data_IF_245627250034
#
_entry.id   IF_245627250034
#
_cell.length_a   1.000
_cell.length_b   1.000
_cell.length_c   1.000
_cell.angle_alpha   90.00
_cell.angle_beta   90.00
_cell.angle_gamma   90.00
#
_symmetry.space_group_name_H-M   'P 1'
#
loop_
_entity.id
_entity.type
_entity.pdbx_description
1 polymer ?
#
# COMPACT_ATOMS: atom_id res chain seq x y z
N UNK A 1 28.40 -7.61 46.45
CA UNK A 1 27.95 -6.45 45.86
C UNK A 1 27.71 -6.19 44.64
N UNK A 2 25.98 -6.91 44.78
CA UNK A 2 25.69 -6.75 43.33
C UNK A 2 24.82 -5.09 43.23
N UNK A 3 25.24 -4.34 42.33
CA UNK A 3 24.68 -3.19 41.44
C UNK A 3 23.52 -3.65 40.61
N UNK A 4 22.37 -3.69 41.41
CA UNK A 4 21.30 -3.43 41.30
C UNK A 4 20.87 -2.72 39.72
N UNK A 5 20.83 -2.84 38.18
CA UNK A 5 20.43 -1.87 37.36
C UNK A 5 18.99 -2.09 37.60
N UNK A 6 18.36 -0.68 38.24
CA UNK A 6 17.28 0.00 37.92
C UNK A 6 17.07 0.53 36.15
N UNK A 7 16.95 0.03 35.39
CA UNK A 7 16.74 0.58 33.98
C UNK A 7 15.30 0.74 34.28
N UNK A 8 15.50 2.03 34.42
CA UNK A 8 13.72 2.55 33.74
C UNK A 8 13.54 2.09 32.35
N UNK A 9 12.90 1.33 32.52
CA UNK A 9 12.13 0.68 31.32
C UNK A 9 12.12 1.84 30.21
N UNK A 10 12.49 1.74 29.05
CA UNK A 10 13.08 2.99 28.11
C UNK A 10 11.25 3.12 27.41
N UNK A 11 10.90 4.23 27.52
CA UNK A 11 9.23 4.89 27.11
C UNK A 11 9.36 4.32 25.80
N UNK A 12 8.51 2.61 25.47
CA UNK A 12 7.77 2.82 24.22
C UNK A 12 7.85 3.84 23.77
N UNK A 13 8.16 3.88 22.72
CA UNK A 13 8.34 5.34 21.24
C UNK A 13 7.23 4.42 20.69
N UNK A 14 5.92 4.61 21.07
CA UNK A 14 5.11 4.08 20.59
C UNK A 14 4.69 5.03 19.55
N UNK A 15 3.83 5.38 18.27
CA UNK A 15 3.51 6.48 17.73
C UNK A 15 2.16 6.86 17.91
N UNK A 16 1.88 6.76 19.36
CA UNK A 16 0.25 6.86 19.88
C UNK A 16 -0.04 8.65 19.94
N UNK A 17 -0.93 8.50 18.81
CA UNK A 17 -2.17 9.10 19.19
C UNK A 17 -2.81 8.60 20.80
N UNK A 18 -3.02 9.56 21.63
CA UNK A 18 -3.53 9.10 22.82
C UNK A 18 -4.52 9.06 22.89
N UNK A 19 -5.60 8.20 22.37
CA UNK A 19 -6.68 7.74 22.25
C UNK A 19 -7.39 7.34 23.81
N UNK A 20 -7.23 7.70 24.42
CA UNK A 20 -7.77 7.41 25.84
C UNK A 20 -9.24 8.22 25.55
N UNK A 21 -10.21 7.54 25.74
CA UNK A 21 -11.86 7.33 25.09
C UNK A 21 -12.46 8.52 26.50
N UNK A 22 -11.75 8.57 27.12
CA UNK A 22 -12.45 9.55 28.49
C UNK A 22 -12.00 11.23 28.76
N UNK A 23 -10.97 10.98 27.96
CA UNK A 23 -9.66 12.76 27.83
C UNK A 23 -9.62 13.04 26.08
N UNK A 24 -9.44 12.11 25.43
CA UNK A 24 -9.66 12.22 24.07
C UNK A 24 -10.29 11.77 23.24
N UNK A 25 -11.89 11.98 23.16
CA UNK A 25 -12.99 10.95 22.78
C UNK A 25 -13.11 11.45 21.23
N UNK A 26 -12.78 12.41 20.74
CA UNK A 26 -12.57 12.83 18.87
C UNK A 26 -11.63 12.03 18.76
N UNK A 27 -10.48 11.71 19.46
CA UNK A 27 -9.49 11.12 18.54
C UNK A 27 -8.99 9.37 18.75
N UNK A 28 -10.38 8.69 19.83
CA UNK A 28 -10.75 7.43 20.14
C UNK A 28 -11.82 7.21 18.83
N UNK A 29 -12.66 8.40 18.68
CA UNK A 29 -13.63 7.71 17.27
C UNK A 29 -12.72 7.93 15.76
N UNK A 30 -12.12 9.13 15.76
CA UNK A 30 -11.38 8.98 14.71
C UNK A 30 -10.49 8.07 14.08
N UNK A 31 -9.74 7.40 14.96
CA UNK A 31 -8.71 5.71 14.87
C UNK A 31 -9.18 4.94 14.39
N UNK A 32 -10.87 4.99 14.96
CA UNK A 32 -11.41 3.50 15.66
C UNK A 32 -12.14 3.67 13.87
N UNK A 33 -12.88 4.62 13.51
CA UNK A 33 -13.55 4.66 12.26
C UNK A 33 -12.79 4.54 11.17
N UNK A 34 -11.22 5.48 11.35
CA UNK A 34 -10.23 5.33 10.12
C UNK A 34 -10.15 3.88 9.88
N UNK A 35 -10.06 2.74 11.44
CA UNK A 35 -9.61 1.29 10.74
C UNK A 35 -10.81 0.67 9.72
N UNK A 36 -12.31 1.14 10.83
CA UNK A 36 -12.87 0.51 10.08
C UNK A 36 -13.66 0.69 8.49
N UNK A 37 -13.24 1.96 8.33
CA UNK A 37 -13.19 2.38 7.07
C UNK A 37 -11.66 2.18 5.89
N UNK A 38 -10.82 1.82 6.43
CA UNK A 38 -9.83 1.50 5.83
C UNK A 38 -10.12 -0.39 5.03
N UNK A 39 -10.65 -0.61 6.27
CA UNK A 39 -10.90 -2.22 6.15
C UNK A 39 -11.91 -2.45 4.80
N UNK A 40 -12.76 -1.43 5.14
CA UNK A 40 -13.99 -1.01 4.19
C UNK A 40 -13.34 -1.08 2.66
N UNK A 41 -12.56 0.08 2.80
CA UNK A 41 -11.65 -0.17 1.43
C UNK A 41 -11.09 -1.40 0.52
N UNK A 42 -10.66 -1.99 1.47
CA UNK A 42 -9.54 -3.30 0.97
C UNK A 42 -10.77 -4.48 1.14
N UNK A 43 -11.98 -4.18 1.24
CA UNK A 43 -12.95 -5.49 1.33
C UNK A 43 -13.72 -5.07 0.20
N UNK A 44 -14.60 -3.55 0.03
CA UNK A 44 -14.62 -3.28 -1.42
C UNK A 44 -13.81 -3.83 -2.32
N UNK A 45 -12.97 -3.19 -2.14
CA UNK A 45 -11.71 -3.74 -3.61
C UNK A 45 -11.21 -4.94 -3.80
N UNK A 46 -11.29 -5.68 -2.85
CA UNK A 46 -11.65 -7.19 -3.13
C UNK A 46 -12.59 -8.05 -3.86
N UNK A 47 -13.74 -7.54 -3.64
CA UNK A 47 -14.85 -7.80 -4.11
C UNK A 47 -15.34 -7.11 -5.41
N UNK A 48 -13.99 -6.67 -6.01
CA UNK A 48 -13.81 -6.54 -7.82
C UNK A 48 -13.05 -7.33 -7.98
N UNK A 49 -14.17 -8.46 -9.08
CA UNK A 49 -13.99 -9.92 -9.39
C UNK A 49 -14.44 -9.60 -10.98
N UNK A 50 -14.16 -10.31 -11.99
CA UNK A 50 -14.81 -10.50 -13.41
C UNK A 50 -14.79 -9.17 -14.27
N UNK A 51 -13.96 -8.52 -13.87
CA UNK A 51 -14.35 -6.65 -14.56
C UNK A 51 -13.47 -7.12 -15.98
N UNK A 52 -14.50 -6.45 -16.84
CA UNK A 52 -14.05 -7.01 -18.72
C UNK A 52 -13.06 -5.49 -18.79
N UNK A 53 -11.86 -6.17 -18.80
CA UNK A 53 -10.99 -4.90 -19.03
C UNK A 53 -10.18 -5.14 -21.22
N UNK A 54 -11.03 -4.94 -21.92
CA UNK A 54 -10.28 -5.23 -23.22
C UNK A 54 -10.67 -6.50 -23.35
N UNK A 55 -12.06 -6.57 -23.31
CA UNK A 55 -12.32 -8.19 -23.82
C UNK A 55 -12.09 -9.06 -22.96
N UNK A 56 -11.40 -8.71 -21.86
CA UNK A 56 -10.54 -9.82 -21.16
C UNK A 56 -11.06 -9.62 -20.06
N UNK A 57 -11.92 -10.98 -19.08
CA UNK A 57 -12.27 -10.80 -17.82
C UNK A 57 -10.96 -10.75 -16.90
N UNK A 58 -10.88 -9.89 -15.83
CA UNK A 58 -9.91 -9.26 -15.14
C UNK A 58 -9.93 -9.54 -13.58
N UNK A 59 -9.54 -9.38 -12.86
CA UNK A 59 -9.46 -8.85 -11.35
C UNK A 59 -8.66 -8.28 -10.88
N UNK A 60 -9.15 -6.98 -10.12
CA UNK A 60 -8.32 -5.70 -8.90
C UNK A 60 -7.06 -6.38 -8.70
N UNK A 61 -5.57 -6.15 -8.94
CA UNK A 61 -4.51 -6.57 -8.31
C UNK A 61 -4.17 -5.32 -7.36
N UNK A 62 -4.21 -4.28 -8.07
CA UNK A 62 -3.75 -3.15 -7.46
C UNK A 62 -4.33 -1.81 -7.34
N UNK A 63 -4.78 -0.91 -6.45
CA UNK A 63 -5.21 0.55 -6.67
C UNK A 63 -4.52 1.67 -5.95
N UNK A 64 -4.78 2.56 -6.97
CA UNK A 64 -4.12 3.85 -6.28
C UNK A 64 -4.69 4.58 -6.52
N UNK A 65 -5.26 5.35 -5.25
CA UNK A 65 -6.41 6.39 -4.66
C UNK A 65 -5.51 7.53 -4.20
N UNK A 66 -5.95 8.96 -5.16
CA UNK A 66 -5.31 9.87 -4.09
C UNK A 66 -6.01 10.98 -4.39
N UNK A 67 -6.42 11.85 -3.15
CA UNK A 67 -7.40 12.55 -2.70
C UNK A 67 -6.65 13.92 -2.14
N UNK A 68 -6.89 14.81 -3.03
CA UNK A 68 -5.82 16.32 -2.91
C UNK A 68 -7.03 16.75 -2.72
N UNK A 69 -6.63 18.17 -1.32
CA UNK A 69 -7.26 18.84 -0.77
C UNK A 69 -8.15 20.34 -1.59
N UNK A 70 -9.47 20.14 -1.95
CA UNK A 70 -9.93 21.35 -2.79
C UNK A 70 -9.80 22.78 -1.77
N UNK A 71 -8.78 23.50 -2.20
CA UNK A 71 -9.16 24.87 -1.26
C UNK A 71 -10.03 25.60 -1.71
N UNK A 72 -11.47 25.48 -2.41
CA UNK A 72 -12.15 26.16 -2.49
C UNK A 72 -13.32 25.81 -2.14
N UNK A 73 -13.27 24.43 -1.25
CA UNK A 73 -14.35 23.82 -0.59
C UNK A 73 -14.04 23.46 1.01
N UNK A 74 -14.76 23.87 1.76
CA UNK A 74 -14.61 23.74 3.22
C UNK A 74 -15.69 22.82 3.81
N UNK A 75 -16.88 22.22 3.23
CA UNK A 75 -18.08 21.81 3.45
C UNK A 75 -17.18 20.38 3.27
N UNK A 76 -16.87 19.57 4.72
CA UNK A 76 -16.86 18.28 4.96
C UNK A 76 -17.65 17.04 4.20
N UNK A 77 -18.87 17.00 4.22
CA UNK A 77 -19.54 16.34 3.80
C UNK A 77 -20.33 16.62 2.43
N UNK A 78 -18.72 17.42 1.53
CA UNK A 78 -19.27 17.40 0.06
C UNK A 78 -18.59 16.36 -0.34
N UNK A 79 -18.62 15.81 -1.91
CA UNK A 79 -18.14 14.90 -2.35
C UNK A 79 -16.90 15.63 -3.11
N UNK A 80 -16.96 17.14 -3.45
CA UNK A 80 -15.92 17.95 -3.80
C UNK A 80 -15.12 18.47 -2.51
N UNK A 81 -15.03 17.89 -1.98
CA UNK A 81 -14.03 18.56 -0.89
C UNK A 81 -13.06 18.16 -1.36
N UNK A 82 -11.97 16.25 -1.83
CA UNK A 82 -11.27 16.66 -2.76
C UNK A 82 -11.46 16.30 -4.00
N UNK A 83 -10.02 16.56 -4.66
CA UNK A 83 -10.01 16.38 -6.42
C UNK A 83 -9.50 14.84 -6.28
N UNK A 84 -10.09 14.26 -6.73
CA UNK A 84 -9.93 12.74 -7.21
C UNK A 84 -8.86 12.28 -8.34
N UNK A 85 -7.68 11.86 -7.85
CA UNK A 85 -7.46 10.86 -8.84
C UNK A 85 -7.20 9.19 -8.61
N UNK A 86 -7.35 8.53 -9.58
CA UNK A 86 -7.04 7.11 -9.55
C UNK A 86 -6.55 6.65 -10.63
N UNK A 87 -6.17 5.40 -9.71
CA UNK A 87 -5.43 4.41 -11.18
C UNK A 87 -5.81 2.99 -10.51
N UNK A 88 -6.29 2.13 -11.27
CA UNK A 88 -6.77 0.74 -10.95
C UNK A 88 -5.63 -0.68 -12.10
N UNK A 89 -4.66 -1.22 -11.44
CA UNK A 89 -3.77 -1.87 -11.98
C UNK A 89 -4.62 -3.54 -11.72
N UNK A 90 -4.74 -4.58 -12.97
CA UNK A 90 -5.26 -5.29 -13.17
C UNK A 90 -4.07 -6.67 -13.18
N UNK A 91 -4.53 -7.77 -13.52
CA UNK A 91 -3.75 -9.06 -13.00
C UNK A 91 -3.09 -9.22 -14.45
N UNK A 92 -4.17 -8.54 -15.62
CA UNK A 92 -3.46 -8.83 -16.93
C UNK A 92 -2.24 -7.81 -17.36
N UNK A 93 -2.06 -6.68 -16.13
CA UNK A 93 -0.78 -5.79 -16.15
C UNK A 93 -1.88 -4.50 -17.02
N UNK A 94 -3.00 -4.46 -17.45
CA UNK A 94 -3.75 -3.51 -17.96
C UNK A 94 -3.92 -2.23 -16.77
N UNK A 95 -3.93 -1.34 -16.66
CA UNK A 95 -3.93 -0.30 -16.28
C UNK A 95 -5.21 0.64 -16.74
N UNK A 96 -6.39 1.10 -15.96
CA UNK A 96 -7.21 2.13 -16.52
C UNK A 96 -7.22 3.08 -15.03
N UNK A 97 -7.58 4.61 -15.58
CA UNK A 97 -7.60 5.48 -14.73
C UNK A 97 -8.49 6.61 -14.99
N UNK A 98 -8.56 7.16 -14.57
CA UNK A 98 -9.14 8.80 -14.72
C UNK A 98 -9.26 9.18 -15.96
N UNK A 99 -8.31 9.62 -16.90
CA UNK A 99 -7.50 9.56 -18.06
C UNK A 99 -7.69 8.25 -19.26
N UNK A 100 -8.69 7.25 -18.81
CA UNK A 100 -7.91 6.20 -19.45
C UNK A 100 -9.07 6.08 -21.34
N UNK A 101 -10.14 7.40 -21.04
CA UNK A 101 -11.05 6.66 -22.23
C UNK A 101 -11.98 5.97 -22.22
N UNK A 102 -12.46 5.65 -21.42
CA UNK A 102 -13.27 4.84 -21.11
C UNK A 102 -15.10 4.71 -21.57
N UNK A 103 -15.43 3.70 -22.36
CA UNK A 103 -16.66 3.59 -23.39
C UNK A 103 -17.66 3.65 -22.29
N UNK A 104 -17.81 3.62 -20.73
CA UNK A 104 -18.54 3.79 -19.84
C UNK A 104 -18.47 4.74 -18.69
N UNK A 105 -19.72 5.07 -18.27
CA UNK A 105 -20.05 5.83 -16.98
C UNK A 105 -19.16 5.32 -15.45
N UNK A 106 -17.84 6.35 -15.31
CA UNK A 106 -16.87 6.28 -14.78
C UNK A 106 -16.70 7.21 -13.28
N UNK A 107 -18.54 7.74 -13.32
CA UNK A 107 -18.71 8.63 -12.13
C UNK A 107 -18.13 7.68 -10.80
N UNK A 108 -17.48 8.47 -9.80
CA UNK A 108 -16.45 7.65 -9.08
C UNK A 108 -17.43 7.82 -7.44
N UNK A 109 -18.22 8.32 -7.28
CA UNK A 109 -18.98 8.07 -5.95
C UNK A 109 -20.69 7.48 -6.13
N UNK A 110 -21.06 6.87 -4.92
CA UNK A 110 -22.24 5.62 -5.33
C UNK A 110 -23.09 5.98 -6.88
N UNK A 111 -22.29 5.56 -7.52
CA UNK A 111 -22.65 4.95 -9.17
C UNK A 111 -22.74 3.96 -9.73
N UNK A 112 -22.75 2.92 -10.63
CA UNK A 112 -22.66 1.43 -11.19
C UNK A 112 -21.69 1.14 -11.75
N UNK A 113 -20.38 2.47 -11.56
CA UNK A 113 -19.31 1.77 -11.85
C UNK A 113 -18.69 1.05 -11.05
N UNK A 114 -18.35 -0.14 -11.09
CA UNK A 114 -17.46 -1.06 -10.51
C UNK A 114 -16.52 -0.48 -9.43
N UNK A 115 -15.70 -0.05 -9.43
CA UNK A 115 -14.52 0.79 -8.96
C UNK A 115 -15.19 1.99 -7.85
N UNK A 116 -16.74 2.35 -8.10
CA UNK A 116 -17.33 3.20 -7.43
C UNK A 116 -17.39 2.81 -5.80
N UNK A 117 -18.24 1.52 -5.28
CA UNK A 117 -17.77 1.21 -4.01
C UNK A 117 -16.29 1.26 -3.23
N UNK A 118 -15.22 1.15 -3.91
CA UNK A 118 -13.64 1.45 -3.11
C UNK A 118 -13.51 2.71 -3.55
N UNK A 119 -14.12 3.81 -4.47
CA UNK A 119 -13.98 5.07 -4.47
C UNK A 119 -14.52 6.03 -3.10
N UNK A 120 -15.86 5.69 -2.78
CA UNK A 120 -17.04 5.70 -1.86
C UNK A 120 -16.74 5.20 -0.75
N UNK A 121 -16.17 4.23 -0.42
CA UNK A 121 -15.59 4.45 0.93
C UNK A 121 -13.76 4.63 1.14
N UNK A 122 -13.31 5.24 0.12
CA UNK A 122 -11.92 5.85 0.34
C UNK A 122 -12.40 7.28 0.23
N UNK A 123 -13.16 7.77 0.09
CA UNK A 123 -13.88 9.31 0.28
C UNK A 123 -14.16 9.83 1.53
N UNK A 124 -14.93 8.58 2.11
CA UNK A 124 -15.04 8.89 3.26
C UNK A 124 -14.08 8.55 4.57
N UNK A 125 -13.37 7.57 4.26
CA UNK A 125 -12.21 7.47 5.24
C UNK A 125 -11.00 8.75 4.93
N UNK A 126 -10.90 9.13 3.70
CA UNK A 126 -9.80 10.79 3.69
C UNK A 126 -10.89 11.94 4.86
N UNK A 127 -11.94 11.99 4.25
CA UNK A 127 -12.94 12.65 5.57
C UNK A 127 -12.90 12.77 6.97
N UNK A 128 -12.76 11.55 7.55
CA UNK A 128 -12.42 11.24 8.49
C UNK A 128 -10.80 11.10 8.98
N UNK A 129 -9.79 10.61 8.18
CA UNK A 129 -8.03 11.49 8.63
C UNK A 129 -7.91 12.65 8.58
N UNK A 130 -9.05 13.65 7.37
CA UNK A 130 -8.80 14.90 7.76
C UNK A 130 -8.89 15.33 8.48
N UNK A 131 -9.82 15.22 9.45
CA UNK A 131 -10.83 15.71 10.43
C UNK A 131 -9.81 15.09 11.83
N UNK A 132 -9.29 14.16 12.02
CA UNK A 132 -8.62 12.98 12.78
C UNK A 132 -6.95 13.71 12.72
N UNK A 133 -6.52 13.93 11.63
CA UNK A 133 -5.14 14.72 11.62
C UNK A 133 -5.05 16.11 12.09
N UNK A 134 -6.73 17.09 11.35
CA UNK A 134 -6.35 18.30 12.28
C UNK A 134 -6.74 18.76 13.42
N UNK A 135 -7.09 17.47 14.05
CA UNK A 135 -7.15 17.20 15.71
C UNK A 135 -5.91 17.35 16.28
N UNK A 136 -5.04 15.97 15.90
CA UNK A 136 -3.85 15.41 16.10
C UNK A 136 -3.06 16.50 16.62
N UNK A 137 -2.99 17.80 15.40
CA UNK A 137 -1.77 18.81 15.19
C UNK A 137 -2.51 19.94 15.68
N UNK A 138 -3.81 19.69 16.49
CA UNK A 138 -4.09 20.84 17.40
C UNK A 138 -5.32 21.98 16.75
N UNK A 139 -5.34 22.04 15.52
CA UNK A 139 -5.89 22.97 14.39
C UNK A 139 -7.33 22.61 14.29
N UNK A 140 -7.75 23.29 15.76
CA UNK A 140 -9.15 22.94 16.02
C UNK A 140 -10.14 24.62 15.55
N UNK A 141 -9.61 24.91 14.33
CA UNK A 141 -10.37 25.95 13.18
C UNK A 141 -10.12 24.91 12.12
N UNK A 142 -9.79 24.61 12.14
CA UNK A 142 -10.14 23.79 10.52
C UNK A 142 -11.83 23.14 10.87
N UNK A 143 -12.56 22.86 9.49
CA UNK A 143 -13.62 21.44 9.21
C UNK A 143 -12.98 20.51 10.11
N UNK A 144 -13.81 19.76 10.74
CA UNK A 144 -13.72 18.65 11.22
C UNK A 144 -14.88 17.76 12.03
N UNK A 145 -15.84 16.86 11.48
CA UNK A 145 -16.49 15.87 11.49
C UNK A 145 -16.26 15.48 13.45
N UNK A 146 -15.08 15.22 14.13
CA UNK A 146 -15.05 15.06 15.25
C UNK A 146 -15.30 15.36 16.60
N UNK A 147 -15.24 16.82 16.49
CA UNK A 147 -15.70 18.18 17.22
C UNK A 147 -17.10 18.17 18.08
N UNK A 148 -17.92 17.45 17.28
CA UNK A 148 -19.69 18.01 17.12
C UNK A 148 -20.27 16.58 16.75
N UNK A 149 -21.47 16.72 17.46
CA UNK A 149 -22.79 15.34 17.83
C UNK A 149 -23.15 15.02 16.11
N UNK A 150 -23.00 16.05 15.19
CA UNK A 150 -23.58 16.35 13.72
C UNK A 150 -22.77 15.45 12.66
N UNK A 151 -21.54 16.24 13.21
CA UNK A 151 -20.45 15.35 12.58
C UNK A 151 -20.10 14.42 12.78
N UNK A 152 -20.14 13.69 13.90
CA UNK A 152 -19.52 12.47 14.65
C UNK A 152 -20.72 11.39 13.83
N UNK A 153 -22.04 11.73 13.69
CA UNK A 153 -23.01 10.70 13.28
C UNK A 153 -23.05 10.47 12.02
N UNK A 154 -22.33 11.55 11.29
CA UNK A 154 -22.19 11.59 9.80
C UNK A 154 -20.41 10.77 9.69
N UNK A 155 -19.62 10.99 10.33
CA UNK A 155 -18.84 10.22 10.45
C UNK A 155 -18.52 8.77 10.74
N UNK A 156 -19.10 8.20 11.65
CA UNK A 156 -19.81 6.85 11.48
C UNK A 156 -20.22 6.55 10.60
N UNK A 157 -21.20 7.23 10.31
CA UNK A 157 -22.34 6.66 8.86
C UNK A 157 -22.56 7.90 7.82
N UNK A 158 -22.19 7.97 6.79
CA UNK A 158 -22.75 8.91 6.16
C UNK A 158 -24.14 8.26 5.09
N UNK A 159 -25.11 9.06 5.52
CA UNK A 159 -26.53 8.96 4.86
C UNK A 159 -26.57 8.71 3.84
N UNK A 160 -25.49 8.98 2.88
CA UNK A 160 -25.52 8.91 1.54
C UNK A 160 -24.48 7.18 0.57
N UNK A 161 -24.03 6.79 1.66
CA UNK A 161 -22.85 6.10 1.30
C UNK A 161 -23.78 4.87 0.79
N UNK A 162 -23.84 4.10 -0.10
CA UNK A 162 -24.58 3.19 -0.90
C UNK A 162 -23.54 1.94 -0.76
N UNK A 163 -22.58 1.89 0.00
CA UNK A 163 -21.95 0.53 0.07
C UNK A 163 -22.40 0.13 1.38
N UNK A 164 -23.18 0.99 2.49
CA UNK A 164 -23.24 0.56 3.86
C UNK A 164 -25.01 0.96 4.01
N UNK A 165 -25.92 1.51 3.07
CA UNK A 165 -27.29 0.86 3.12
C UNK A 165 -27.72 -0.37 2.95
N UNK A 166 -28.70 -0.74 3.86
CA UNK A 166 -29.69 -2.22 2.85
C UNK A 166 -29.65 -2.42 1.42
N UNK A 167 -29.02 -3.28 1.41
CA UNK A 167 -28.98 -3.74 -0.24
C UNK A 167 -27.60 -3.59 -0.60
N UNK A 168 -26.74 -2.86 0.15
CA UNK A 168 -25.10 -2.38 -0.45
C UNK A 168 -24.46 -3.22 -0.35
N UNK A 169 -23.40 -3.41 -0.80
CA UNK A 169 -22.20 -4.44 -0.82
C UNK A 169 -21.54 -4.57 0.91
N UNK A 170 -22.11 -4.15 1.84
CA UNK A 170 -21.49 -4.45 3.13
C UNK A 170 -22.66 -5.01 3.68
N UNK A 171 -23.94 -4.76 3.39
CA UNK A 171 -25.16 -5.38 4.09
C UNK A 171 -25.58 -6.55 4.33
N UNK A 172 -25.15 -7.50 3.37
CA UNK A 172 -25.59 -8.17 3.18
C UNK A 172 -24.37 -9.72 3.87
N UNK A 173 -23.21 -9.10 4.24
CA UNK A 173 -21.98 -10.32 4.81
C UNK A 173 -22.85 -11.34 5.61
N UNK A 174 -23.36 -12.14 5.41
CA UNK A 174 -23.49 -13.95 6.27
C UNK A 174 -21.81 -14.24 6.35
N UNK A 175 -21.40 -14.46 7.54
CA UNK A 175 -20.09 -15.18 7.88
C UNK A 175 -19.46 -16.07 7.66
N UNK A 176 -19.81 -16.57 6.13
CA UNK A 176 -19.72 -17.69 5.67
C UNK A 176 -18.17 -17.55 4.61
N UNK A 177 -16.90 -18.03 5.09
CA UNK A 177 -15.34 -17.82 4.88
C UNK A 177 -14.36 -16.67 4.05
N UNK A 178 -15.26 -15.24 3.80
CA UNK A 178 -14.26 -14.12 3.67
C UNK A 178 -13.91 -13.45 5.40
N UNK A 179 -13.15 -12.27 4.60
CA UNK A 179 -12.63 -10.63 5.66
C UNK A 179 -13.59 -10.94 7.07
N UNK A 180 -13.12 -11.24 7.85
CA UNK A 180 -14.39 -10.87 9.17
C UNK A 180 -15.26 -9.54 8.96
N UNK A 181 -16.21 -9.36 8.37
CA UNK A 181 -17.12 -8.11 8.72
C UNK A 181 -17.38 -7.68 9.59
N UNK A 182 -17.04 -8.04 10.67
CA UNK A 182 -16.92 -7.05 12.11
C UNK A 182 -16.19 -6.45 11.92
N UNK A 183 -14.84 -6.11 11.28
CA UNK A 183 -13.37 -5.33 11.38
C UNK A 183 -13.62 -4.04 10.37
N UNK A 184 -15.13 -3.75 9.83
CA UNK A 184 -15.60 -2.91 8.81
C UNK A 184 -17.37 -2.21 9.36
N UNK A 185 -17.83 -3.48 9.51
CA UNK A 185 -18.99 -3.05 10.22
C UNK A 185 -19.58 -2.48 11.69
N UNK A 186 -18.44 -3.04 12.45
CA UNK A 186 -18.26 -2.80 14.07
C UNK A 186 -17.60 -2.23 15.20
N UNK A 187 -17.70 -1.69 15.77
CA UNK A 187 -16.75 -1.12 16.70
C UNK A 187 -16.00 -1.54 17.45
N UNK A 188 -14.87 -1.53 18.71
CA UNK A 188 -14.61 -2.19 19.59
C UNK A 188 -15.73 -1.24 20.63
N UNK A 189 -16.18 -1.85 22.10
CA UNK A 189 -16.39 -0.94 22.90
C UNK A 189 -15.41 -0.61 23.87
N UNK A 190 -15.16 0.41 24.17
CA UNK A 190 -14.24 1.02 24.87
C UNK A 190 -14.06 0.61 26.19
N UNK A 191 -15.12 -0.19 26.67
CA UNK A 191 -15.11 -0.10 28.51
C UNK A 191 -14.89 -2.10 28.15
N UNK A 192 -14.85 -2.81 27.35
CA UNK A 192 -14.85 -4.15 27.11
C UNK A 192 -13.51 -4.76 27.95
N UNK A 193 -13.62 -5.79 28.80
CA UNK A 193 -12.57 -6.46 29.40
C UNK A 193 -11.23 -7.22 28.24
N UNK A 194 -10.82 -6.43 28.32
CA UNK A 194 -9.63 -7.40 27.18
C UNK A 194 -9.26 -8.78 26.47
N UNK A 195 -10.44 -9.28 27.45
CA UNK A 195 -10.23 -11.11 27.16
C UNK A 195 -10.84 -11.63 25.86
N UNK A 196 -12.28 -11.16 25.82
CA UNK A 196 -13.07 -11.65 24.99
C UNK A 196 -13.01 -10.98 23.61
N UNK A 197 -13.62 -11.54 22.62
CA UNK A 197 -13.88 -10.62 21.10
C UNK A 197 -15.74 -10.67 21.13
N UNK A 198 -15.89 -9.88 22.41
CA UNK A 198 -17.45 -10.07 21.85
C UNK A 198 -17.85 -9.07 22.62
N UNK A 199 -17.29 -7.79 22.74
CA UNK A 199 -18.07 -6.16 22.84
C UNK A 199 -17.82 -5.30 21.55
N UNK A 200 -18.19 -5.88 20.73
CA UNK A 200 -17.83 -5.01 19.01
C UNK A 200 -19.68 -4.71 19.63
N UNK A 201 -19.74 -3.03 18.57
CA UNK A 201 -21.20 -2.76 18.54
C UNK A 201 -20.85 -1.97 16.42
N UNK A 202 -22.44 -2.63 16.06
CA UNK A 202 -22.63 -2.31 14.40
C UNK A 202 -22.41 -0.95 14.61
N UNK A 203 -21.61 -0.26 13.61
CA UNK A 203 -21.95 1.31 12.86
C UNK A 203 -22.88 1.92 13.60
N UNK A 204 -24.17 1.26 13.19
CA UNK A 204 -25.70 2.32 13.27
C UNK A 204 -26.17 2.70 14.51
N UNK A 205 -25.33 1.56 15.43
CA UNK A 205 -25.75 1.73 17.14
C UNK A 205 -24.70 1.71 17.94
N UNK A 206 -23.96 2.60 17.11
CA UNK A 206 -22.19 2.89 18.02
C UNK A 206 -22.38 4.15 18.43
N UNK A 207 -23.00 5.42 18.16
CA UNK A 207 -23.31 6.40 18.69
C UNK A 207 -24.28 6.54 19.72
N UNK A 208 -25.39 6.04 20.13
CA UNK A 208 -26.44 5.58 21.12
C UNK A 208 -25.73 4.68 22.23
N UNK A 209 -24.75 3.63 21.84
CA UNK A 209 -24.29 3.00 22.72
C UNK A 209 -22.53 3.00 23.36
N UNK A 210 -21.91 3.58 22.62
CA UNK A 210 -20.56 3.93 23.19
C UNK A 210 -20.48 5.67 23.83
N UNK A 211 -21.31 6.71 22.65
CA UNK A 211 -21.35 8.24 23.25
C UNK A 211 -21.61 8.12 24.56
N UNK A 212 -22.23 7.32 25.39
CA UNK A 212 -22.47 7.60 26.70
C UNK A 212 -21.40 7.25 28.26
N UNK A 213 -20.53 6.18 27.06
CA UNK A 213 -19.27 6.06 28.10
C UNK A 213 -17.84 7.44 27.63
N UNK A 214 -18.34 8.38 26.63
CA UNK A 214 -16.83 8.74 26.03
C UNK A 214 -16.93 10.17 27.09
N UNK A 215 -15.87 11.04 27.35
CA UNK A 215 -15.73 12.58 27.47
C UNK A 215 -16.10 12.77 26.68
N UNK A 216 -16.08 14.46 26.34
CA UNK A 216 -16.49 15.45 25.56
C UNK A 216 -15.58 15.20 24.04
N UNK A 217 -16.26 15.24 22.94
CA UNK A 217 -15.92 15.80 21.45
C UNK A 217 -15.15 17.19 21.93
N UNK A 218 -13.58 17.31 21.53
CA UNK A 218 -13.08 18.27 21.66
C UNK A 218 -11.87 17.69 21.12
N UNK A 219 -11.03 19.16 20.88
CA UNK A 219 -9.48 19.59 19.67
C UNK A 219 -8.76 20.41 20.83
N UNK A 220 -8.06 19.93 21.22
CA UNK A 220 -6.84 20.70 22.15
C UNK A 220 -5.65 21.35 21.44
N UNK A 221 -5.17 22.17 21.86
CA UNK A 221 -3.71 23.06 21.31
C UNK A 221 -2.70 21.91 21.31
N UNK A 222 -2.16 21.54 20.20
CA UNK A 222 -1.04 20.72 20.11
C UNK A 222 0.29 21.29 20.80
N UNK A 223 0.85 20.73 21.48
CA UNK A 223 2.16 21.76 21.79
C UNK A 223 3.39 20.46 21.61
N UNK A 224 3.58 20.51 20.43
CA UNK A 224 5.16 20.20 19.53
C UNK A 224 6.43 20.40 20.33
N UNK A 225 6.46 19.73 21.49
CA UNK A 225 7.92 19.76 22.71
C UNK A 225 9.11 19.35 21.15
N UNK A 226 9.58 19.96 21.19
CA UNK A 226 10.91 20.52 20.26
C UNK A 226 12.37 19.88 20.85
N UNK A 227 11.97 18.82 21.85
CA UNK A 227 13.13 17.85 22.80
C UNK A 227 14.11 17.42 21.74
N UNK A 228 13.64 16.89 20.33
CA UNK A 228 14.74 16.32 19.35
C UNK A 228 15.56 17.36 18.62
N UNK A 229 15.11 18.54 18.44
CA UNK A 229 16.11 19.27 17.61
C UNK A 229 17.08 19.94 18.96
N UNK A 230 16.84 19.75 20.49
CA UNK A 230 17.72 20.12 21.25
C UNK A 230 18.92 19.14 21.84
N UNK A 231 18.27 18.00 20.92
CA UNK A 231 19.62 16.90 21.41
C UNK A 231 21.21 17.06 21.05
N UNK A 232 21.46 17.53 22.06
CA UNK A 232 23.27 17.82 21.52
C UNK A 232 23.74 16.43 20.91
N UNK A 233 24.39 16.89 19.64
CA UNK A 233 25.02 15.63 19.21
C UNK A 233 25.75 15.03 20.02
N UNK A 234 25.72 14.09 20.22
CA UNK A 234 26.38 13.11 21.08
C UNK A 234 27.47 12.37 20.17
N UNK A 235 29.19 12.63 19.90
CA UNK A 235 29.77 11.75 19.26
C UNK A 235 29.54 10.29 19.02
N UNK A 236 28.76 9.54 18.06
CA UNK A 236 28.76 7.88 18.10
C UNK A 236 29.54 7.59 18.49
N UNK A 237 29.57 6.16 19.01
CA UNK A 237 30.69 5.42 18.86
C UNK A 237 31.43 5.45 17.91
N UNK A 238 33.15 5.41 17.54
CA UNK A 238 33.75 5.04 16.48
C UNK A 238 33.35 4.15 15.76
N UNK A 239 32.94 2.51 16.43
CA UNK A 239 32.61 1.32 16.14
C UNK A 239 30.86 1.28 14.92
N UNK A 240 30.00 2.28 15.60
CA UNK A 240 28.67 2.51 15.10
C UNK A 240 29.23 3.61 13.46
N UNK A 241 30.07 4.31 13.68
CA UNK A 241 30.80 5.17 12.60
C UNK A 241 31.41 4.13 11.21
N UNK A 242 32.42 3.29 11.25
CA UNK A 242 32.59 2.24 10.39
C UNK A 242 31.60 1.22 10.28
N UNK A 243 30.96 0.98 11.10
CA UNK A 243 29.96 0.28 10.31
C UNK A 243 28.80 0.81 9.42
N UNK A 244 28.60 2.30 9.44
CA UNK A 244 27.66 2.89 8.96
C UNK A 244 28.50 3.06 7.74
N UNK A 245 30.08 3.31 7.45
CA UNK A 245 30.48 3.83 6.23
C UNK A 245 30.28 2.26 5.27
N UNK A 246 30.77 1.02 6.12
CA UNK A 246 31.06 -0.33 5.71
C UNK A 246 29.21 0.00 4.76
N UNK A 247 28.22 -0.43 5.91
CA UNK A 247 27.00 -0.54 5.19
C UNK A 247 26.36 0.70 3.56
N UNK A 248 26.45 1.96 4.16
CA UNK A 248 26.56 2.81 2.71
C UNK A 248 27.79 2.38 1.41
N UNK A 249 28.69 1.99 1.54
CA UNK A 249 30.00 1.33 0.60
C UNK A 249 29.22 0.84 -0.06
N UNK A 250 28.92 -0.93 0.82
CA UNK A 250 28.10 -2.07 0.26
C UNK A 250 27.00 -1.47 -0.95
N UNK A 251 25.98 -0.81 -0.44
CA UNK A 251 25.08 -0.18 -1.34
C UNK A 251 25.18 0.52 -2.28
N UNK A 252 26.17 1.06 -1.67
CA UNK A 252 26.80 1.65 -3.46
C UNK A 252 27.54 0.75 -4.41
N UNK A 253 28.13 -0.24 -3.81
CA UNK A 253 28.63 -1.27 -5.12
C UNK A 253 27.05 -2.26 -5.55
N UNK A 254 26.29 -2.66 -4.69
CA UNK A 254 25.27 -2.80 -4.84
C UNK A 254 24.93 -2.28 -6.20
N UNK A 255 24.15 -1.23 -5.57
CA UNK A 255 23.80 0.03 -6.79
C UNK A 255 24.50 0.33 -8.16
N UNK A 256 25.94 0.40 -8.53
CA UNK A 256 26.82 0.50 -9.47
C UNK A 256 26.84 -0.95 -9.67
N UNK A 257 26.99 -2.04 -9.18
CA UNK A 257 26.72 -3.89 -10.22
C UNK A 257 25.27 -3.72 -10.65
N UNK A 258 23.82 -3.10 -10.38
CA UNK A 258 23.08 -2.83 -10.55
C UNK A 258 22.85 -1.93 -12.31
N UNK A 259 22.89 -1.40 -11.98
CA UNK A 259 23.88 -0.10 -12.78
C UNK A 259 24.61 -0.74 -13.95
N UNK A 260 25.79 -1.18 -13.76
CA UNK A 260 26.60 -1.88 -14.99
C UNK A 260 25.76 -3.10 -15.52
N UNK A 261 25.05 -4.10 -15.00
CA UNK A 261 24.09 -5.08 -15.78
C UNK A 261 22.98 -4.42 -16.61
N UNK A 262 22.37 -3.35 -16.04
CA UNK A 262 21.42 -2.57 -16.80
C UNK A 262 22.10 -2.13 -18.21
N UNK A 263 23.47 -1.72 -17.99
CA UNK A 263 23.87 -1.02 -18.88
C UNK A 263 24.67 -1.92 -19.92
N UNK A 264 24.92 -3.02 -19.54
CA UNK A 264 25.02 -4.17 -20.09
C UNK A 264 24.45 -4.76 -21.05
N UNK A 265 22.86 -5.17 -20.70
CA UNK A 265 22.10 -5.60 -21.02
C UNK A 265 21.63 -4.85 -22.14
N UNK A 266 21.16 -3.19 -21.65
CA UNK A 266 21.32 -2.70 -22.62
C UNK A 266 22.17 -2.24 -24.23
N UNK A 267 23.68 -2.41 -24.10
CA UNK A 267 23.93 -2.17 -25.19
C UNK A 267 24.18 -3.48 -25.86
N UNK A 268 23.88 -4.50 -25.26
CA UNK A 268 24.07 -5.68 -25.81
C UNK A 268 22.64 -6.49 -26.71
N UNK A 269 21.63 -5.41 -25.99
CA UNK A 269 20.18 -5.54 -26.90
C UNK A 269 20.23 -5.12 -27.95
N UNK A 270 20.96 -4.29 -28.61
CA UNK A 270 21.09 -3.30 -29.88
C UNK A 270 22.00 -4.14 -30.64
N UNK A 271 22.29 -4.82 -30.45
CA UNK A 271 23.27 -6.25 -31.41
C UNK A 271 22.53 -7.71 -31.48
N UNK A 272 21.94 -7.75 -32.58
CA UNK A 272 21.15 -9.45 -33.24
C UNK A 272 22.28 -10.34 -33.21
N UNK A 273 23.07 -10.00 -33.43
CA UNK A 273 24.59 -11.36 -33.88
C UNK A 273 24.34 -11.59 -32.36
N UNK A 274 24.52 -11.59 -31.38
CA UNK A 274 24.98 -12.12 -30.29
C UNK A 274 23.42 -12.40 -28.82
N UNK A 275 22.24 -12.98 -29.60
CA UNK A 275 21.00 -13.40 -29.17
C UNK A 275 20.96 -14.69 -29.71
N UNK A 276 21.51 -15.39 -29.65
CA UNK A 276 21.96 -17.17 -30.05
C UNK A 276 21.74 -17.52 -28.54
N UNK A 277 21.05 -18.47 -28.03
CA UNK A 277 21.44 -19.10 -27.10
C UNK A 277 21.73 -20.59 -27.78
N UNK A 278 22.32 -21.10 -27.10
CA UNK A 278 23.10 -22.56 -27.36
C UNK A 278 22.29 -23.43 -28.11
N UNK A 279 21.42 -24.00 -27.38
CA UNK A 279 19.61 -24.62 -28.01
C UNK A 279 19.27 -24.25 -28.47
N UNK A 280 19.35 -22.83 -29.65
CA UNK A 280 18.21 -22.55 -30.51
C UNK A 280 18.61 -22.78 -31.84
N UNK A 281 19.98 -23.29 -31.82
CA UNK A 281 20.80 -23.99 -32.91
C UNK A 281 20.01 -25.21 -33.29
N UNK A 282 20.04 -26.34 -32.39
CA UNK A 282 19.62 -27.28 -32.16
C UNK A 282 17.81 -27.71 -32.50
N UNK A 283 16.95 -26.51 -32.77
CA UNK A 283 15.51 -26.96 -32.45
C UNK A 283 14.78 -26.41 -34.11
N UNK A 284 16.16 -25.74 -35.46
CA UNK A 284 15.34 -25.19 -36.49
C UNK A 284 16.81 -26.64 -37.28
N UNK A 285 16.24 -27.86 -36.95
CA UNK A 285 16.63 -28.47 -38.42
C UNK A 285 15.95 -28.04 -39.76
N UNK A 286 15.86 -27.10 -40.49
CA UNK A 286 15.17 -27.12 -41.60
C UNK A 286 15.83 -25.82 -42.34
N UNK A 287 16.63 -25.67 -42.92
CA UNK A 287 16.52 -25.02 -44.17
C UNK A 287 17.40 -23.46 -43.99
N UNK A 288 18.12 -23.21 -43.48
CA UNK A 288 18.83 -21.67 -44.29
C UNK A 288 20.54 -22.40 -44.60
N UNK A 289 20.65 -22.01 -45.84
CA UNK A 289 21.36 -22.42 -46.52
C UNK A 289 22.98 -21.95 -46.25
N UNK A 290 23.76 -22.90 -46.69
CA UNK A 290 25.13 -22.82 -47.04
C UNK A 290 25.68 -22.41 -45.44
N UNK A 291 26.40 -23.24 -44.82
CA UNK A 291 27.72 -23.64 -44.00
C UNK A 291 28.24 -24.32 -44.01
N UNK A 292 29.09 -24.71 -44.60
CA UNK A 292 30.00 -26.18 -44.99
C UNK A 292 31.19 -26.14 -43.51
N UNK A 293 30.13 -27.29 -43.03
CA UNK A 293 30.70 -28.04 -41.30
C UNK A 293 31.97 -29.06 -41.56
N UNK A 294 33.40 -28.21 -41.87
CA UNK A 294 34.23 -29.39 -42.19
C UNK A 294 34.40 -30.39 -40.75
N UNK A 295 34.24 -31.63 -40.67
CA UNK A 295 34.40 -32.38 -39.12
C UNK A 295 36.07 -33.01 -39.02
N UNK A 296 36.81 -32.26 -38.69
CA UNK A 296 38.20 -33.05 -38.25
C UNK A 296 38.42 -33.59 -37.32
N UNK A 297 38.42 -35.25 -37.66
CA UNK A 297 38.48 -36.15 -35.86
C UNK A 297 40.07 -35.39 -35.28
N UNK A 298 40.16 -35.54 -33.87
CA UNK A 298 41.44 -35.53 -32.64
C UNK A 298 42.26 -36.31 -32.80
N UNK A 299 43.52 -35.87 -33.26
CA UNK A 299 44.72 -36.62 -32.82
C UNK A 299 44.89 -36.10 -31.35
N UNK A 300 45.15 -37.31 -30.34
CA UNK A 300 45.61 -37.26 -28.54
C UNK A 300 46.64 -35.75 -28.83
N UNK A 301 46.45 -35.31 -27.42
CA UNK A 301 47.51 -34.75 -26.20
C UNK A 301 46.75 -34.79 -24.94
N UNK A 302 47.71 -35.03 -24.00
CA UNK A 302 47.29 -35.63 -23.10
C UNK A 302 47.28 -34.38 -21.56
N UNK A 303 46.22 -34.64 -20.49
CA UNK A 303 46.58 -34.35 -19.23
C UNK A 303 46.58 -33.15 -18.64
N UNK A 304 46.15 -32.74 -18.49
CA UNK A 304 45.96 -31.28 -17.57
C UNK A 304 44.52 -30.68 -16.83
N UNK A 305 43.39 -31.01 -17.67
CA UNK A 305 42.13 -29.62 -17.66
C UNK A 305 41.02 -30.96 -17.47
N UNK A 306 40.18 -30.40 -16.05
CA UNK A 306 38.75 -30.84 -16.02
C UNK A 306 38.02 -30.43 -17.23
N UNK A 307 37.74 -30.38 -19.05
CA UNK A 307 36.96 -30.37 -19.06
C UNK A 307 36.22 -30.72 -19.93
N UNK A 308 34.27 -30.80 -19.80
CA UNK A 308 33.62 -31.94 -20.02
C UNK A 308 33.72 -32.84 -21.52
N UNK A 309 32.88 -33.81 -22.03
CA UNK A 309 33.56 -34.77 -23.09
C UNK A 309 33.05 -33.67 -24.59
N UNK A 310 32.27 -32.46 -24.35
CA UNK A 310 31.59 -31.79 -25.61
C UNK A 310 31.74 -31.11 -26.20
N UNK A 311 32.60 -29.96 -25.48
CA UNK A 311 33.40 -28.74 -25.79
C UNK A 311 33.79 -28.75 -27.67
N UNK A 312 32.96 -28.23 -28.71
CA UNK A 312 33.50 -28.18 -29.93
C UNK A 312 33.50 -26.41 -29.78
N UNK A 313 35.07 -26.28 -30.14
CA UNK A 313 35.32 -24.42 -30.20
C UNK A 313 35.20 -24.12 -31.69
N UNK A 314 34.34 -23.46 -31.82
CA UNK A 314 34.13 -22.99 -33.51
C UNK A 314 35.42 -21.55 -33.59
N UNK A 315 35.66 -21.50 -34.47
CA UNK A 315 37.11 -20.96 -34.57
C UNK A 315 36.46 -19.81 -35.82
N UNK A 316 35.81 -18.69 -35.59
CA UNK A 316 35.32 -17.84 -36.69
C UNK A 316 36.61 -17.19 -37.44
N UNK A 317 37.35 -17.48 -39.08
CA UNK A 317 37.94 -16.72 -39.18
C UNK A 317 37.47 -15.58 -40.08
N UNK A 318 38.00 -14.43 -39.66
CA UNK A 318 37.34 -13.12 -40.82
C UNK A 318 38.16 -13.57 -42.15
N UNK A 319 37.52 -13.73 -43.56
CA UNK A 319 38.26 -13.18 -45.12
C UNK A 319 38.07 -11.87 -44.73
N UNK A 320 38.82 -11.03 -45.06
CA UNK A 320 38.94 -9.76 -45.83
C UNK A 320 38.29 -9.96 -47.38
#
# INVERSE_FOLDING_TARGET
MEAEYEGETEPVYDYVMDSNYKTRASVWWGTRLSNAYFIGILSAASQIADVDVDGIKTYLNRARLTFNGNRSKSDLRSEELFDLDWSFQFVTSAVQGINSGLDYDTTPYNSDFWGSPTLTEALHYSKIMHSLFAIDLGNCDSPNLLVDEDGLKYAILDPKNSNRLPGGIFSNLTDQGGLDYRRYTMLPRPDDDKSLIWGTVLLNESYSTIQPLMGPLSCEKATIAAQYLCSVPKQKSVGVMLLAIVLADLVFLQAAWKLLQWFADSRMAKRPQMKFCEGCLEAQGGNFGEVELENQPRRRQQAGSSVRPNDRYVRLRSRE
#
